data_IF_494587737866
#
_entry.id   IF_494587737866
#
_cell.length_a   1.000
_cell.length_b   1.000
_cell.length_c   1.000
_cell.angle_alpha   90.00
_cell.angle_beta   90.00
_cell.angle_gamma   90.00
#
_symmetry.space_group_name_H-M   'P 1'
#
loop_
_entity.id
_entity.type
_entity.pdbx_description
1 polymer ?
#
# COMPACT_ATOMS: atom_id res chain seq x y z
N UNK A 1 -14.70 -15.89 24.94
CA UNK A 1 -13.41 -15.22 24.55
C UNK A 1 -13.64 -14.91 22.86
N UNK A 2 -13.32 -13.48 22.65
CA UNK A 2 -13.57 -12.84 21.43
C UNK A 2 -11.84 -13.31 20.96
N UNK A 3 -12.26 -14.08 19.46
CA UNK A 3 -10.80 -14.94 19.34
C UNK A 3 -10.44 -13.52 17.89
N UNK A 4 -9.16 -12.95 18.81
CA UNK A 4 -8.74 -11.69 18.06
C UNK A 4 -8.25 -11.90 16.61
N UNK A 5 -9.10 -11.75 15.72
CA UNK A 5 -8.70 -12.04 14.48
C UNK A 5 -7.28 -11.14 13.77
N UNK A 6 -6.01 -11.76 14.27
CA UNK A 6 -4.68 -10.65 13.21
C UNK A 6 -4.95 -10.81 11.93
N UNK A 7 -5.18 -10.12 11.49
CA UNK A 7 -4.83 -10.15 9.61
C UNK A 7 -3.14 -9.54 9.24
N UNK A 8 -2.12 -10.42 9.06
CA UNK A 8 -1.29 -9.30 8.20
C UNK A 8 -0.85 -9.68 7.02
N UNK A 9 -0.62 -8.19 6.63
CA UNK A 9 -0.13 -7.73 5.16
C UNK A 9 1.58 -8.04 5.22
N UNK A 10 1.77 -8.76 4.07
CA UNK A 10 3.37 -8.04 3.98
C UNK A 10 3.28 -7.83 2.06
N UNK A 11 3.76 -6.97 2.24
CA UNK A 11 4.45 -6.26 0.62
C UNK A 11 6.03 -6.39 0.79
N UNK A 12 7.03 -7.36 -0.20
CA UNK A 12 7.70 -6.99 -0.71
C UNK A 12 8.12 -6.61 -2.04
N UNK A 13 7.95 -5.23 -2.73
CA UNK A 13 8.62 -4.65 -3.98
C UNK A 13 8.35 -3.32 -3.66
N UNK A 14 8.10 -2.55 -4.95
CA UNK A 14 8.20 -1.22 -5.19
C UNK A 14 7.69 -0.60 -4.39
N UNK A 15 7.46 0.17 -3.34
CA UNK A 15 6.72 1.13 -2.70
C UNK A 15 7.34 2.73 -2.43
N UNK A 16 6.32 3.70 -2.98
CA UNK A 16 6.68 4.79 -2.79
C UNK A 16 6.19 5.50 -2.04
N UNK A 17 6.84 6.91 -1.37
CA UNK A 17 6.26 8.04 -0.58
C UNK A 17 6.39 8.86 -1.39
N UNK A 18 4.88 9.78 -1.73
CA UNK A 18 4.58 10.34 -2.15
C UNK A 18 3.62 11.87 -1.39
N UNK A 19 3.92 13.02 -1.11
CA UNK A 19 2.88 13.95 -0.33
C UNK A 19 3.39 13.05 1.09
N UNK A 20 3.77 12.69 1.83
CA UNK A 20 3.67 12.46 3.59
C UNK A 20 2.76 10.98 3.10
N UNK A 21 2.52 10.00 2.11
CA UNK A 21 1.60 9.34 1.91
C UNK A 21 2.39 7.81 1.35
N UNK A 22 2.39 6.73 2.29
CA UNK A 22 2.76 5.48 1.40
C UNK A 22 2.06 5.15 0.29
N UNK A 23 2.47 4.35 -0.64
CA UNK A 23 2.08 3.46 -1.86
C UNK A 23 2.48 2.41 -2.06
N UNK A 24 1.82 0.96 -2.24
CA UNK A 24 2.51 0.31 -2.65
C UNK A 24 2.36 0.29 -4.13
N UNK A 25 3.54 -0.15 -5.03
CA UNK A 25 3.44 -0.04 -6.41
C UNK A 25 3.13 -0.95 -7.42
N UNK A 26 1.88 -1.21 -8.02
CA UNK A 26 1.72 -2.80 -9.07
C UNK A 26 3.30 -1.96 -10.05
N UNK A 27 3.45 -3.58 -10.50
CA UNK A 27 4.30 -3.85 -11.30
C UNK A 27 4.08 -2.74 -12.88
N UNK A 28 3.35 -2.68 -12.76
CA UNK A 28 2.57 -1.59 -14.16
C UNK A 28 2.27 -0.40 -14.05
N UNK A 29 2.22 -0.10 -12.79
CA UNK A 29 1.81 1.18 -11.98
C UNK A 29 3.26 2.29 -12.38
N UNK A 30 2.63 3.59 -12.49
CA UNK A 30 3.37 4.50 -12.60
C UNK A 30 4.02 5.46 -11.64
N UNK A 31 5.18 5.04 -11.30
CA UNK A 31 5.96 5.71 -9.55
C UNK A 31 5.55 7.28 -9.56
N UNK A 32 5.85 8.35 -11.20
CA UNK A 32 5.33 9.36 -11.20
C UNK A 32 4.01 9.65 -10.83
N UNK A 33 3.11 8.77 -10.66
CA UNK A 33 1.97 9.04 -10.35
C UNK A 33 1.02 8.03 -9.62
N UNK A 34 1.80 8.27 -7.81
CA UNK A 34 1.33 6.46 -7.26
C UNK A 34 -0.11 6.90 -7.19
N UNK A 35 -0.72 8.52 -7.01
CA UNK A 35 -2.08 8.86 -7.04
C UNK A 35 -3.30 7.91 -7.65
N UNK A 36 -2.64 7.84 -8.62
CA UNK A 36 -3.88 7.09 -9.93
C UNK A 36 -3.14 5.59 -9.81
N UNK A 37 -2.21 5.37 -9.87
CA UNK A 37 -1.84 3.89 -10.10
C UNK A 37 -0.88 2.91 -9.15
N UNK A 38 -0.63 4.01 -7.67
CA UNK A 38 -0.27 3.26 -6.50
C UNK A 38 -1.63 2.62 -5.68
N UNK A 39 -1.07 1.86 -4.81
CA UNK A 39 -2.30 1.42 -3.97
C UNK A 39 -1.88 1.58 -2.54
N UNK A 40 -2.83 3.16 -1.59
CA UNK A 40 -2.36 3.89 -0.49
C UNK A 40 -2.60 3.20 0.12
N UNK A 41 -1.91 2.87 1.27
CA UNK A 41 -1.35 1.80 2.45
C UNK A 41 -2.18 2.26 3.48
N UNK A 42 -2.86 3.67 3.63
CA UNK A 42 -4.04 3.95 4.60
C UNK A 42 -5.46 3.26 3.66
N UNK A 43 -5.53 3.31 3.05
CA UNK A 43 -6.75 2.52 2.40
C UNK A 43 -7.00 1.62 2.72
N UNK A 44 -5.51 0.50 3.06
CA UNK A 44 -5.72 -1.42 3.92
C UNK A 44 -5.29 -1.36 5.13
N UNK A 45 -5.95 -0.40 6.15
CA UNK A 45 -6.11 0.03 7.58
C UNK A 45 -7.24 0.49 7.40
#
# INVERSE_FOLDING_TARGET
MQKENFLWYFFSRYGVVHQNQDYIMPIDGNPKDPETTGISITKLL
#
